data_IF_514142381573
#
_entry.id   IF_514142381573
#
_cell.length_a   1.000
_cell.length_b   1.000
_cell.length_c   1.000
_cell.angle_alpha   90.00
_cell.angle_beta   90.00
_cell.angle_gamma   90.00
#
_symmetry.space_group_name_H-M   'P 1'
#
loop_
_entity.id
_entity.type
_entity.pdbx_description
1 polymer ?
#
# COMPACT_ATOMS: atom_id res chain seq x y z
N UNK A 1 41.99 12.43 -54.76
CA UNK A 1 41.46 11.49 -55.17
C UNK A 1 40.08 11.24 -54.35
N UNK A 2 38.96 11.50 -54.71
CA UNK A 2 37.35 11.41 -53.79
C UNK A 2 37.24 11.48 -52.40
N UNK A 3 36.42 12.60 -52.15
CA UNK A 3 34.81 12.82 -51.90
C UNK A 3 34.32 11.38 -50.96
N UNK A 4 33.33 11.54 -49.98
CA UNK A 4 32.31 12.16 -50.09
C UNK A 4 31.64 12.60 -48.59
N UNK A 5 31.15 13.73 -47.73
CA UNK A 5 30.13 13.70 -47.27
C UNK A 5 29.26 12.93 -46.12
N UNK A 6 28.59 13.81 -44.89
CA UNK A 6 27.78 14.11 -44.35
C UNK A 6 27.12 12.96 -43.08
N UNK A 7 27.58 13.04 -41.71
CA UNK A 7 25.99 13.17 -41.21
C UNK A 7 25.88 13.93 -39.72
N UNK A 8 25.74 15.21 -39.83
CA UNK A 8 25.51 15.49 -38.26
C UNK A 8 24.15 14.52 -37.88
N UNK A 9 23.89 14.54 -36.28
CA UNK A 9 22.82 14.18 -35.47
C UNK A 9 22.47 12.96 -35.13
N UNK A 10 22.89 12.72 -33.64
CA UNK A 10 22.50 11.67 -33.17
C UNK A 10 22.96 11.73 -31.25
N UNK A 11 22.49 12.65 -30.81
CA UNK A 11 22.86 12.49 -29.36
C UNK A 11 21.72 12.84 -28.29
N UNK A 12 20.53 13.63 -29.00
CA UNK A 12 18.95 13.71 -28.41
C UNK A 12 18.21 12.82 -28.12
N UNK A 13 18.27 11.74 -28.37
CA UNK A 13 17.04 10.76 -28.38
C UNK A 13 17.41 9.74 -27.18
N UNK A 14 17.96 9.81 -26.54
CA UNK A 14 18.46 9.13 -25.52
C UNK A 14 17.93 9.38 -24.38
N UNK A 15 17.90 10.94 -23.80
CA UNK A 15 17.54 11.67 -22.35
C UNK A 15 16.27 11.49 -22.66
N UNK A 16 15.81 11.54 -23.44
CA UNK A 16 13.93 11.67 -22.98
C UNK A 16 13.03 10.40 -22.97
N UNK A 17 14.21 8.97 -23.05
CA UNK A 17 13.80 7.89 -22.70
C UNK A 17 13.66 7.13 -21.11
N UNK A 18 14.86 8.20 -20.92
CA UNK A 18 15.34 7.89 -19.28
C UNK A 18 14.04 8.72 -18.04
N UNK A 19 13.96 10.03 -18.94
CA UNK A 19 12.65 10.87 -17.92
C UNK A 19 11.66 10.00 -17.86
N UNK A 20 10.97 9.06 -19.22
CA UNK A 20 9.53 8.54 -19.00
C UNK A 20 9.97 7.53 -17.69
N UNK A 21 10.90 6.89 -17.57
CA UNK A 21 11.17 5.54 -17.10
C UNK A 21 11.08 5.59 -15.35
N UNK A 22 11.00 7.21 -15.28
CA UNK A 22 11.34 7.61 -13.61
C UNK A 22 9.73 7.98 -13.16
N UNK A 23 9.07 8.98 -14.51
CA UNK A 23 7.87 9.05 -14.17
C UNK A 23 6.90 7.61 -13.61
N UNK A 24 6.82 6.74 -14.71
CA UNK A 24 6.50 5.45 -14.88
C UNK A 24 6.48 4.68 -13.33
N UNK A 25 7.31 5.28 -12.62
CA UNK A 25 6.99 4.60 -11.03
C UNK A 25 6.52 5.30 -9.96
N UNK A 26 5.99 6.91 -10.44
CA UNK A 26 5.05 6.90 -9.50
C UNK A 26 3.92 6.95 -9.91
N UNK A 27 3.21 5.93 -10.33
CA UNK A 27 1.93 5.92 -10.96
C UNK A 27 1.96 3.90 -11.67
N UNK A 28 2.32 3.64 -10.80
CA UNK A 28 1.83 1.95 -10.64
C UNK A 28 0.66 1.12 -9.99
N UNK A 29 0.04 2.36 -8.96
CA UNK A 29 -1.01 1.49 -7.94
C UNK A 29 -2.31 2.28 -8.89
N UNK A 30 -2.19 2.28 -10.57
CA UNK A 30 -3.54 3.17 -10.62
C UNK A 30 -4.16 1.60 -12.09
N UNK A 31 -3.41 0.97 -12.41
CA UNK A 31 -3.47 0.61 -13.73
C UNK A 31 -4.60 -1.12 -13.70
N UNK A 32 -4.91 -1.59 -12.37
CA UNK A 32 -5.19 -2.99 -11.71
C UNK A 32 -6.73 -2.20 -11.82
N UNK A 33 -7.08 -1.20 -11.71
CA UNK A 33 -8.69 -0.68 -11.39
C UNK A 33 -9.41 -0.34 -12.13
N UNK A 34 -9.41 -1.03 -13.42
CA UNK A 34 -10.00 0.04 -15.10
C UNK A 34 -11.59 -0.20 -15.12
N UNK A 35 -11.60 -1.45 -14.74
CA UNK A 35 -13.10 -1.99 -15.44
C UNK A 35 -14.56 -1.57 -14.17
N UNK A 36 -14.24 -1.24 -13.51
CA UNK A 36 -16.03 -0.94 -12.43
C UNK A 36 -16.22 0.76 -12.70
N UNK A 37 -17.59 0.78 -13.23
CA UNK A 37 -18.34 2.22 -12.96
C UNK A 37 -18.18 2.86 -12.21
N UNK A 38 -17.36 2.80 -10.62
CA UNK A 38 -17.09 3.90 -9.63
C UNK A 38 -15.74 4.03 -9.66
N UNK A 39 -15.08 4.12 -10.96
CA UNK A 39 -13.59 4.65 -11.00
C UNK A 39 -14.18 6.54 -12.18
N UNK A 40 -15.34 6.55 -12.51
CA UNK A 40 -15.95 7.61 -12.79
C UNK A 40 -16.13 8.50 -11.57
N UNK A 41 -16.69 8.29 -10.53
CA UNK A 41 -16.90 8.58 -9.38
C UNK A 41 -15.62 9.63 -9.01
N UNK A 42 -14.71 8.29 -8.82
CA UNK A 42 -13.48 8.73 -8.40
C UNK A 42 -12.34 9.60 -9.22
N UNK A 43 -12.38 9.24 -10.51
CA UNK A 43 -12.00 10.39 -11.51
C UNK A 43 -12.18 11.99 -11.13
N UNK A 44 -13.50 12.60 -11.18
CA UNK A 44 -14.68 13.59 -10.70
C UNK A 44 -14.26 13.84 -9.51
N UNK A 45 -14.07 13.33 -8.41
CA UNK A 45 -13.94 13.83 -7.12
C UNK A 45 -12.10 13.80 -6.80
N UNK A 46 -11.41 12.93 -7.66
CA UNK A 46 -9.58 13.53 -7.56
C UNK A 46 -9.73 14.60 -8.29
N UNK A 47 -10.44 15.17 -9.60
CA UNK A 47 -10.12 16.51 -10.30
C UNK A 47 -10.53 17.65 -9.19
N UNK A 48 -11.13 17.35 -8.06
CA UNK A 48 -11.13 18.74 -7.12
C UNK A 48 -10.42 18.48 -6.35
N UNK A 49 -9.50 17.94 -6.32
CA UNK A 49 -8.83 17.97 -4.72
C UNK A 49 -7.49 18.49 -5.30
N UNK A 50 -7.12 19.66 -4.67
CA UNK A 50 -5.67 20.05 -4.75
C UNK A 50 -4.53 19.76 -4.38
N UNK A 51 -3.40 19.57 -5.10
CA UNK A 51 -2.19 18.34 -4.03
C UNK A 51 -1.69 19.93 -3.50
N UNK A 52 -1.43 19.44 -2.33
CA UNK A 52 -0.08 20.35 -1.35
C UNK A 52 0.64 21.09 -2.27
N UNK A 53 0.94 20.63 -3.12
CA UNK A 53 1.97 21.28 -3.94
C UNK A 53 1.27 20.85 -5.47
N UNK A 54 2.05 21.20 -6.31
CA UNK A 54 1.56 21.71 -7.96
C UNK A 54 2.83 20.58 -7.73
N UNK A 55 2.30 19.40 -8.99
CA UNK A 55 3.25 18.37 -9.85
C UNK A 55 3.41 18.75 -10.89
N UNK A 56 4.80 19.40 -11.98
CA UNK A 56 6.03 18.41 -11.14
C UNK A 56 6.46 19.40 -10.70
N UNK A 57 7.66 19.62 -9.87
CA UNK A 57 8.01 20.03 -8.91
C UNK A 57 9.37 20.96 -9.73
N UNK A 58 9.82 21.89 -9.99
CA UNK A 58 10.65 22.20 -10.78
C UNK A 58 12.22 22.74 -10.01
N UNK A 59 12.32 21.75 -9.31
CA UNK A 59 14.13 21.88 -8.60
C UNK A 59 14.69 21.26 -9.54
N UNK A 60 16.37 21.67 -9.47
CA UNK A 60 17.36 21.36 -9.98
C UNK A 60 17.69 19.82 -9.73
N UNK A 61 18.54 18.97 -10.59
CA UNK A 61 19.04 17.82 -10.09
C UNK A 61 19.48 17.44 -8.78
N UNK A 62 20.81 18.13 -8.52
CA UNK A 62 21.01 18.68 -7.35
C UNK A 62 20.32 18.55 -6.15
N UNK A 63 19.52 20.01 -6.02
CA UNK A 63 18.50 20.28 -4.49
C UNK A 63 17.17 19.12 -5.01
N UNK A 64 16.88 18.17 -5.60
CA UNK A 64 16.22 17.37 -5.43
C UNK A 64 17.12 16.12 -4.56
N UNK A 65 18.46 15.61 -5.36
CA UNK A 65 18.83 14.80 -4.35
C UNK A 65 19.45 14.98 -2.66
N UNK A 66 19.67 16.14 -2.76
CA UNK A 66 19.96 16.84 -1.42
C UNK A 66 18.33 16.64 -0.45
N UNK A 67 17.19 16.90 -0.99
CA UNK A 67 16.30 17.00 -0.36
C UNK A 67 16.00 15.47 0.15
N UNK A 68 16.00 14.04 -0.93
CA UNK A 68 15.83 13.03 -0.65
C UNK A 68 16.99 12.24 0.24
N UNK A 69 17.98 12.76 0.51
CA UNK A 69 19.05 12.89 1.29
C UNK A 69 18.12 12.94 2.87
N UNK A 70 18.21 14.22 2.71
CA UNK A 70 17.65 14.86 4.04
C UNK A 70 16.27 14.04 4.42
N UNK A 71 15.55 13.99 3.44
CA UNK A 71 14.12 13.22 4.03
C UNK A 71 14.67 11.86 4.82
N UNK A 72 15.25 11.12 3.73
CA UNK A 72 15.71 9.80 4.31
C UNK A 72 16.26 9.88 5.84
N UNK A 73 16.82 10.68 6.06
CA UNK A 73 18.08 10.94 7.55
C UNK A 73 16.80 11.49 8.78
N UNK A 74 16.22 11.84 8.36
CA UNK A 74 15.16 13.08 9.01
C UNK A 74 13.56 11.67 8.67
N UNK A 75 13.57 10.45 8.37
CA UNK A 75 13.13 9.10 8.80
C UNK A 75 13.44 8.46 9.39
N UNK A 76 14.89 7.77 9.63
CA UNK A 76 15.51 7.25 10.01
C UNK A 76 15.35 7.99 11.37
N UNK A 77 15.75 8.88 11.71
CA UNK A 77 15.44 9.66 12.86
C UNK A 77 14.11 9.90 13.69
N UNK A 78 13.52 9.80 13.12
CA UNK A 78 12.16 9.05 13.33
C UNK A 78 11.34 7.61 13.59
N UNK A 79 12.50 7.21 13.36
CA UNK A 79 11.94 5.18 13.51
C UNK A 79 11.64 4.66 12.46
N UNK A 80 11.64 5.37 11.15
CA UNK A 80 10.93 5.11 9.99
C UNK A 80 11.62 3.97 9.36
N UNK A 81 12.74 3.25 10.31
CA UNK A 81 13.68 2.40 10.17
C UNK A 81 13.22 0.72 10.01
N UNK A 82 13.80 -0.54 9.02
CA UNK A 82 13.31 -1.39 8.74
C UNK A 82 14.49 -2.45 8.14
N UNK A 83 14.50 -3.45 8.64
CA UNK A 83 15.84 -4.06 8.28
C UNK A 83 15.48 -4.94 6.79
N UNK A 84 16.51 -4.91 6.21
CA UNK A 84 16.59 -5.56 5.04
C UNK A 84 16.41 -7.08 4.88
N UNK A 85 15.56 -7.20 3.52
CA UNK A 85 15.02 -8.75 3.71
C UNK A 85 15.98 -9.29 2.86
N UNK A 86 16.92 -8.65 1.77
CA UNK A 86 17.86 -8.87 0.67
C UNK A 86 19.79 -9.44 1.64
N UNK A 87 19.24 -8.33 2.55
CA UNK A 87 20.99 -8.10 3.24
C UNK A 87 20.34 -7.67 4.63
N UNK A 88 20.17 -9.14 5.25
CA UNK A 88 19.73 -8.94 7.02
C UNK A 88 21.09 -8.54 7.85
N UNK A 89 20.87 -7.99 8.72
CA UNK A 89 21.95 -7.46 9.67
C UNK A 89 21.32 -6.91 11.05
N UNK A 90 22.04 -7.30 12.01
CA UNK A 90 21.54 -6.98 13.45
C UNK A 90 21.47 -5.34 13.43
N UNK A 91 22.89 -5.27 13.12
CA UNK A 91 23.60 -3.70 13.35
C UNK A 91 23.18 -3.00 12.06
N UNK A 92 22.23 -3.37 11.11
CA UNK A 92 22.27 -2.37 10.06
C UNK A 92 20.22 -1.85 9.81
N UNK A 93 19.99 -0.63 9.76
CA UNK A 93 18.46 -0.14 9.32
C UNK A 93 18.39 0.50 8.18
N UNK A 94 17.68 -0.14 7.37
CA UNK A 94 17.50 0.40 6.13
C UNK A 94 16.00 1.76 6.31
N UNK A 95 16.19 2.84 5.36
CA UNK A 95 14.87 3.44 5.69
C UNK A 95 13.70 2.85 4.96
N UNK A 96 12.41 2.55 5.86
CA UNK A 96 11.35 2.08 5.27
C UNK A 96 10.40 2.75 3.83
N UNK A 97 10.21 2.26 2.81
CA UNK A 97 9.57 2.81 1.65
C UNK A 97 8.69 3.67 1.85
N UNK A 98 8.52 5.04 1.59
CA UNK A 98 7.68 5.99 2.01
C UNK A 98 7.20 6.53 0.42
N UNK A 99 5.65 7.78 0.77
CA UNK A 99 5.92 8.72 -0.77
C UNK A 99 6.48 9.75 0.01
N UNK A 100 7.01 10.67 -0.86
CA UNK A 100 7.75 11.73 -0.59
C UNK A 100 6.80 13.17 -0.43
N UNK A 101 5.31 12.99 -0.81
CA UNK A 101 4.07 14.28 -0.90
C UNK A 101 3.33 12.88 -0.31
N UNK A 102 2.15 13.15 0.67
CA UNK A 102 0.87 12.53 1.02
C UNK A 102 -0.06 12.88 -0.14
N UNK A 103 -1.08 11.54 -0.04
CA UNK A 103 -1.61 11.60 -1.32
C UNK A 103 -2.87 11.94 -0.76
N UNK A 104 -3.79 12.60 -1.72
CA UNK A 104 -4.18 13.60 -2.06
C UNK A 104 -6.06 12.79 -1.96
N UNK A 105 -6.72 13.10 -1.06
CA UNK A 105 -8.02 12.31 0.08
C UNK A 105 -9.04 13.40 0.08
N UNK A 106 -10.49 13.33 -0.35
CA UNK A 106 -11.51 13.80 0.07
C UNK A 106 -11.84 13.78 1.74
N UNK A 107 -11.85 14.89 2.52
CA UNK A 107 -12.26 14.83 3.93
C UNK A 107 -13.43 14.07 4.14
N UNK A 108 -14.84 14.23 3.41
CA UNK A 108 -15.78 13.66 3.31
C UNK A 108 -16.10 12.12 3.19
N UNK A 109 -15.29 11.71 2.40
CA UNK A 109 -14.93 10.37 2.34
C UNK A 109 -14.51 9.82 3.49
N UNK A 110 -13.23 10.34 4.16
CA UNK A 110 -12.03 10.03 5.05
C UNK A 110 -13.34 9.92 6.37
N UNK A 111 -14.04 11.42 6.95
CA UNK A 111 -14.50 10.79 7.89
C UNK A 111 -15.75 9.69 7.55
N UNK A 112 -16.38 9.45 6.48
CA UNK A 112 -17.19 8.58 6.77
C UNK A 112 -16.57 7.06 7.07
N UNK A 113 -15.59 6.77 6.11
CA UNK A 113 -14.64 5.50 6.12
C UNK A 113 -14.43 5.20 7.83
N UNK A 114 -13.74 6.54 8.87
CA UNK A 114 -13.83 6.41 10.28
C UNK A 114 -14.83 6.10 11.22
N UNK A 115 -15.94 6.77 10.53
CA UNK A 115 -16.77 6.74 11.11
C UNK A 115 -17.53 4.77 11.05
N UNK A 116 -17.48 4.59 10.39
CA UNK A 116 -17.70 3.03 9.85
C UNK A 116 -17.41 2.03 10.32
N UNK A 117 -15.86 1.89 10.74
CA UNK A 117 -14.95 1.39 11.83
C UNK A 117 -15.38 0.76 12.96
N UNK A 118 -16.10 1.40 13.51
CA UNK A 118 -16.87 0.54 15.02
C UNK A 118 -17.88 -0.33 14.76
N UNK A 119 -18.40 -0.12 13.53
CA UNK A 119 -19.51 -0.70 13.24
C UNK A 119 -18.99 -2.07 12.69
N UNK A 120 -17.62 -1.94 11.90
CA UNK A 120 -17.31 -2.89 11.25
C UNK A 120 -16.36 -4.24 12.21
N UNK A 121 -16.04 -3.35 13.38
CA UNK A 121 -15.00 -4.03 14.67
C UNK A 121 -16.14 -4.77 15.31
N UNK A 122 -17.44 -4.09 15.59
CA UNK A 122 -18.71 -5.55 16.16
C UNK A 122 -19.11 -6.02 15.10
N UNK A 123 -19.40 -6.48 13.99
CA UNK A 123 -19.75 -6.91 13.29
C UNK A 123 -19.01 -8.18 12.90
N UNK A 124 -17.26 -7.86 12.82
CA UNK A 124 -16.47 -8.98 12.87
C UNK A 124 -16.21 -9.79 14.33
N UNK A 125 -16.45 -8.98 15.37
CA UNK A 125 -16.80 -9.69 16.67
C UNK A 125 -17.61 -10.42 16.99
N UNK A 126 -18.78 -10.31 16.15
CA UNK A 126 -20.20 -11.12 16.20
C UNK A 126 -20.06 -12.13 15.25
N UNK A 127 -19.74 -12.08 14.10
CA UNK A 127 -19.23 -13.23 13.15
C UNK A 127 -18.36 -14.40 13.45
N UNK A 128 -17.21 -13.44 14.44
CA UNK A 128 -16.49 -14.39 14.98
C UNK A 128 -16.46 -15.95 16.45
N UNK A 129 -17.61 -15.09 16.88
CA UNK A 129 -18.74 -16.26 17.92
C UNK A 129 -19.38 -16.83 17.47
N UNK A 130 -20.29 -16.57 16.07
CA UNK A 130 -21.29 -17.12 15.56
C UNK A 130 -20.58 -18.81 14.75
N UNK A 131 -20.64 -19.88 15.57
CA UNK A 131 -20.10 -20.97 14.87
C UNK A 131 -20.44 -21.51 13.77
N UNK A 132 -22.23 -21.37 14.10
CA UNK A 132 -22.63 -21.75 13.05
C UNK A 132 -22.87 -20.99 11.61
N UNK A 133 -22.59 -19.70 11.56
CA UNK A 133 -21.64 -18.63 10.83
C UNK A 133 -20.76 -19.56 9.92
N UNK A 134 -19.76 -19.32 10.90
CA UNK A 134 -18.31 -19.92 10.53
C UNK A 134 -18.02 -21.24 10.12
N UNK A 135 -18.92 -22.33 9.84
CA UNK A 135 -18.56 -23.74 9.51
C UNK A 135 -19.51 -23.83 8.37
N UNK A 136 -20.55 -23.09 8.23
CA UNK A 136 -21.03 -23.08 6.96
C UNK A 136 -20.56 -21.82 5.75
N UNK A 137 -20.27 -20.94 6.17
CA UNK A 137 -19.17 -20.65 4.94
C UNK A 137 -17.51 -20.77 4.83
N UNK A 138 -17.23 -22.08 5.42
CA UNK A 138 -15.97 -22.55 5.55
C UNK A 138 -15.93 -23.85 5.36
N UNK A 139 -17.31 -25.10 4.84
CA UNK A 139 -16.94 -26.09 4.92
C UNK A 139 -16.84 -26.59 3.63
N UNK A 140 -16.73 -25.78 2.54
CA UNK A 140 -16.40 -26.05 1.07
C UNK A 140 -14.72 -26.01 1.33
N UNK A 141 -14.41 -24.70 2.03
CA UNK A 141 -13.20 -24.03 1.79
C UNK A 141 -12.10 -25.27 2.68
N UNK A 142 -12.95 -26.02 3.77
CA UNK A 142 -11.61 -27.23 4.35
C UNK A 142 -11.63 -28.28 4.18
N UNK A 143 -12.56 -28.60 2.60
CA UNK A 143 -11.84 -29.78 2.08
C UNK A 143 -10.68 -29.63 1.27
N UNK A 144 -10.89 -27.99 0.38
CA UNK A 144 -9.50 -27.99 -0.30
C UNK A 144 -8.25 -27.36 -0.19
N UNK A 145 -8.33 -26.42 1.35
CA UNK A 145 -7.23 -25.90 1.80
C UNK A 145 -7.01 -26.44 3.15
N UNK A 146 -5.73 -27.16 3.38
CA UNK A 146 -5.19 -28.13 4.36
C UNK A 146 -5.07 -27.07 5.13
N UNK A 147 -4.21 -25.97 4.96
CA UNK A 147 -3.91 -24.79 5.78
C UNK A 147 -5.54 -24.43 6.62
N UNK A 148 -6.30 -23.97 5.97
CA UNK A 148 -8.27 -23.50 6.59
C UNK A 148 -8.49 -24.64 7.40
N UNK A 149 -8.33 -25.55 7.17
CA UNK A 149 -8.49 -27.08 7.73
C UNK A 149 -7.78 -27.53 8.84
N UNK A 150 -6.85 -26.98 8.84
CA UNK A 150 -5.92 -27.26 9.95
C UNK A 150 -5.94 -26.33 10.75
N UNK A 151 -6.16 -24.56 10.47
CA UNK A 151 -6.94 -23.49 11.34
C UNK A 151 -8.46 -24.30 12.15
N UNK A 152 -9.14 -24.79 11.37
CA UNK A 152 -10.86 -24.94 11.91
C UNK A 152 -10.39 -26.18 12.86
N UNK A 153 -9.88 -27.00 12.70
CA UNK A 153 -9.75 -27.84 13.82
C UNK A 153 -8.93 -27.41 14.75
N UNK A 154 -8.05 -26.25 15.43
CA UNK A 154 -7.77 -25.99 16.26
C UNK A 154 -9.23 -25.26 17.11
N UNK A 155 -9.65 -24.49 16.15
CA UNK A 155 -11.13 -23.63 16.73
C UNK A 155 -11.85 -24.49 17.34
N UNK A 156 -12.24 -25.82 16.62
CA UNK A 156 -13.22 -26.88 17.41
C UNK A 156 -12.58 -27.82 18.56
N UNK A 157 -11.54 -27.87 18.48
CA UNK A 157 -10.41 -28.51 19.95
C UNK A 157 -10.86 -27.76 21.04
N UNK A 158 -10.18 -25.83 20.94
CA UNK A 158 -10.66 -25.30 21.99
C UNK A 158 -12.04 -24.68 22.34
N UNK A 159 -13.13 -24.72 21.88
CA UNK A 159 -14.25 -24.97 21.83
C UNK A 159 -15.12 -26.22 22.64
N UNK A 160 -14.51 -27.63 22.18
CA UNK A 160 -15.06 -28.56 23.12
C UNK A 160 -14.34 -28.69 24.10
N UNK A 161 -13.30 -28.24 24.24
CA UNK A 161 -12.42 -28.23 25.13
C UNK A 161 -13.03 -26.76 26.94
N UNK A 162 -13.43 -25.96 26.47
CA UNK A 162 -14.21 -24.47 26.70
C UNK A 162 -13.07 -24.10 27.00
N UNK A 163 -13.63 -22.46 26.87
CA UNK A 163 -13.11 -21.01 26.58
C UNK A 163 -12.57 -20.79 28.54
N UNK A 164 -10.85 -21.12 28.44
CA UNK A 164 -10.18 -20.29 29.92
C UNK A 164 -9.62 -19.15 30.15
N UNK A 165 -9.64 -18.15 28.75
CA UNK A 165 -9.76 -16.86 28.17
C UNK A 165 -11.10 -16.11 28.70
N UNK A 166 -11.22 -15.21 29.62
CA UNK A 166 -12.36 -14.65 29.81
C UNK A 166 -12.36 -12.97 29.48
N UNK A 167 -11.08 -12.43 29.15
CA UNK A 167 -11.09 -11.06 28.64
C UNK A 167 -11.20 -11.58 26.63
N UNK A 168 -12.04 -10.96 26.33
CA UNK A 168 -12.63 -10.86 24.87
C UNK A 168 -11.82 -9.75 24.14
N UNK A 169 -10.84 -11.35 23.28
CA UNK A 169 -10.56 -10.99 21.77
C UNK A 169 -10.04 -9.44 21.55
N UNK A 170 -8.75 -8.97 21.96
CA UNK A 170 -7.76 -7.77 21.33
C UNK A 170 -8.08 -7.49 19.98
N UNK A 171 -8.93 -7.19 19.32
CA UNK A 171 -9.06 -6.92 17.94
C UNK A 171 -8.27 -5.54 17.14
N UNK A 172 -7.05 -6.24 16.95
CA UNK A 172 -5.78 -5.27 16.18
C UNK A 172 -6.54 -5.04 14.65
N UNK A 173 -7.32 -3.92 14.34
CA UNK A 173 -7.69 -4.14 12.83
C UNK A 173 -7.05 -2.87 12.08
N UNK A 174 -6.46 -3.01 10.86
CA UNK A 174 -6.30 -2.12 10.20
C UNK A 174 -7.40 -1.38 10.27
N UNK A 175 -6.77 0.59 10.74
CA UNK A 175 -7.90 1.07 10.56
C UNK A 175 -7.35 1.67 9.10
N UNK A 176 -8.34 2.60 8.21
CA UNK A 176 -8.38 2.79 6.90
C UNK A 176 -6.92 4.24 6.68
#
# INVERSE_FOLDING_TARGET
>A
MSQASRRFGRSNENKLKLSRRHQLHYCVFNKKIQNCKHISIYHKMAANLNPCISLPINLGENDFQDLVQKVKDWTIMHGGGMRSKTQFSYDSLTVVPFTLFPSVFPRSEFQKAVAIQPALNELTHQVSNDHEFLYSCLEKTIEVDEFTCNLFKVYETVRNEGFTQIYLYFYIQQAF
#
